data_IF_333069091855
#
_entry.id   IF_333069091855
#
_cell.length_a   1.000
_cell.length_b   1.000
_cell.length_c   1.000
_cell.angle_alpha   90.00
_cell.angle_beta   90.00
_cell.angle_gamma   90.00
#
_symmetry.space_group_name_H-M   'P 1'
#
loop_
_entity.id
_entity.type
_entity.pdbx_description
1 polymer ?
#
# COMPACT_ATOMS: atom_id res chain seq x y z
N UNK A 1 38.66 38.67 5.22
CA UNK A 1 37.66 37.96 6.48
C UNK A 1 36.76 36.95 5.86
N UNK A 2 36.77 36.03 5.91
CA UNK A 2 35.53 35.13 5.03
C UNK A 2 34.13 35.24 6.27
N UNK A 3 33.04 35.27 5.27
CA UNK A 3 31.65 35.34 5.73
C UNK A 3 31.78 33.97 5.32
N UNK A 4 31.71 32.66 6.19
CA UNK A 4 31.26 31.29 5.68
C UNK A 4 30.08 31.22 6.39
N UNK A 5 28.92 31.24 5.63
CA UNK A 5 27.21 31.36 5.95
C UNK A 5 27.12 29.43 6.15
N UNK A 6 27.17 29.67 7.09
CA UNK A 6 26.37 28.63 8.25
C UNK A 6 25.40 27.60 7.50
N UNK A 7 25.67 26.95 7.01
CA UNK A 7 24.52 25.82 6.38
C UNK A 7 23.29 25.62 7.75
N UNK A 8 22.35 25.81 7.13
CA UNK A 8 20.99 25.56 7.97
C UNK A 8 20.78 23.86 7.69
N UNK A 9 20.86 23.29 9.24
CA UNK A 9 20.69 22.15 10.51
C UNK A 9 19.35 21.85 10.01
N UNK A 10 19.06 20.93 8.65
CA UNK A 10 17.75 20.41 8.91
C UNK A 10 18.03 19.24 9.70
N UNK A 11 16.81 19.72 11.06
CA UNK A 11 16.47 18.83 12.31
C UNK A 11 16.27 17.73 11.72
N UNK A 12 16.40 16.64 11.29
CA UNK A 12 16.51 15.35 11.50
C UNK A 12 15.77 14.98 12.97
N UNK A 13 14.58 14.76 13.33
CA UNK A 13 14.06 14.66 14.73
C UNK A 13 14.03 13.15 14.20
N UNK A 14 15.00 12.13 14.80
CA UNK A 14 14.70 10.70 15.28
C UNK A 14 13.94 11.12 16.19
N UNK A 15 12.58 11.00 15.78
CA UNK A 15 11.08 10.35 16.96
C UNK A 15 11.78 9.05 16.87
N UNK A 16 12.35 8.71 18.01
CA UNK A 16 11.71 7.25 18.99
C UNK A 16 10.62 6.96 19.04
N UNK A 17 10.14 6.72 18.18
CA UNK A 17 8.22 6.07 18.47
C UNK A 17 8.47 4.65 18.65
N UNK A 18 8.03 5.13 19.97
CA UNK A 18 7.45 3.05 20.53
C UNK A 18 7.19 2.39 19.82
N UNK A 19 7.34 1.23 19.51
CA UNK A 19 6.28 -0.13 18.71
C UNK A 19 5.26 -0.20 20.14
N UNK A 20 3.49 0.73 19.97
CA UNK A 20 2.76 0.24 20.70
C UNK A 20 2.00 -1.12 20.41
N UNK A 21 1.52 -2.22 21.28
CA UNK A 21 0.64 -2.64 21.06
C UNK A 21 -1.13 -2.28 20.81
N UNK A 22 -1.84 -2.54 19.90
CA UNK A 22 -2.85 -2.31 19.49
C UNK A 22 -3.75 -3.34 20.53
N UNK A 23 -2.90 -4.70 20.12
CA UNK A 23 -4.13 -5.68 20.96
C UNK A 23 -3.67 -7.10 20.03
N UNK A 24 -4.85 -7.92 20.24
CA UNK A 24 -4.90 -9.78 19.23
C UNK A 24 -5.78 -9.48 17.99
N UNK A 25 -5.50 -9.83 17.08
CA UNK A 25 -6.45 -9.88 15.89
C UNK A 25 -7.26 -11.28 16.43
N UNK A 26 -8.79 -11.24 16.08
CA UNK A 26 -9.67 -12.24 16.41
C UNK A 26 -9.42 -13.26 15.63
N UNK A 27 -8.97 -13.27 14.36
CA UNK A 27 -8.68 -14.22 13.26
C UNK A 27 -7.97 -15.19 13.81
N UNK A 28 -6.76 -14.57 13.93
CA UNK A 28 -5.61 -15.65 14.26
C UNK A 28 -4.90 -15.40 15.68
N UNK A 29 -5.41 -14.88 16.52
CA UNK A 29 -4.75 -14.83 17.77
C UNK A 29 -3.68 -13.90 17.89
N UNK A 30 -2.90 -13.63 16.55
CA UNK A 30 -1.36 -12.92 16.76
C UNK A 30 -1.52 -11.61 17.41
N UNK A 31 -0.39 -10.91 18.16
CA UNK A 31 -0.44 -9.38 18.12
C UNK A 31 -0.32 -8.45 16.83
N UNK A 32 -1.20 -7.47 17.07
CA UNK A 32 -0.91 -6.10 16.63
C UNK A 32 -0.07 -5.31 17.00
N UNK A 33 1.05 -5.07 16.22
CA UNK A 33 1.98 -3.71 16.54
C UNK A 33 1.99 -2.53 15.82
N UNK A 34 1.44 -1.41 16.53
CA UNK A 34 1.82 -0.15 16.07
C UNK A 34 3.16 0.03 15.71
N UNK A 35 4.20 -0.12 14.08
CA UNK A 35 5.21 0.49 14.36
C UNK A 35 5.87 1.93 13.27
N UNK A 36 6.89 2.61 13.54
CA UNK A 36 7.14 3.63 12.91
C UNK A 36 8.12 3.00 11.83
N UNK A 37 8.24 3.46 10.60
CA UNK A 37 9.46 3.00 9.70
C UNK A 37 10.25 4.16 8.83
N UNK A 38 10.76 3.94 7.67
CA UNK A 38 11.43 5.09 6.63
C UNK A 38 9.84 5.21 5.64
N UNK A 39 8.95 4.66 5.45
CA UNK A 39 7.92 5.11 4.89
C UNK A 39 6.79 5.84 5.67
N UNK A 40 6.58 5.87 7.39
CA UNK A 40 5.95 6.25 7.58
C UNK A 40 5.37 5.27 8.63
N UNK A 41 3.89 5.01 9.49
CA UNK A 41 3.68 4.25 10.07
C UNK A 41 3.12 2.81 9.92
N UNK A 42 3.29 1.97 10.27
CA UNK A 42 2.44 0.62 9.83
C UNK A 42 2.35 -0.81 10.96
N UNK A 43 1.35 -0.37 10.89
CA UNK A 43 0.96 -2.18 11.88
C UNK A 43 1.49 -3.18 10.98
N UNK A 44 1.43 -4.07 12.26
CA UNK A 44 2.08 -5.67 11.71
C UNK A 44 1.50 -6.68 12.81
N UNK A 45 1.23 -7.45 12.32
CA UNK A 45 0.79 -8.89 12.56
C UNK A 45 1.77 -9.99 13.16
N UNK A 46 1.92 -10.29 14.27
CA UNK A 46 3.02 -10.84 14.92
C UNK A 46 3.99 -10.14 14.85
N UNK A 47 4.95 -10.93 15.77
CA UNK A 47 5.85 -10.82 16.01
C UNK A 47 7.20 -10.73 15.01
N UNK A 48 7.90 -10.06 14.51
CA UNK A 48 9.35 -10.45 13.69
C UNK A 48 10.65 -11.51 14.24
N UNK A 49 9.80 -12.77 13.87
CA UNK A 49 10.32 -14.10 13.78
C UNK A 49 11.47 -14.65 12.29
N UNK A 50 12.53 -14.92 12.76
CA UNK A 50 13.20 -15.55 12.05
C UNK A 50 12.56 -16.24 11.18
N UNK A 51 12.33 -16.14 9.89
CA UNK A 51 11.91 -17.25 8.59
C UNK A 51 10.71 -16.87 8.15
N UNK A 52 9.65 -15.74 8.80
CA UNK A 52 8.05 -15.59 8.56
C UNK A 52 8.63 -14.33 8.01
N UNK A 53 7.43 -13.96 6.97
CA UNK A 53 7.23 -12.65 6.96
C UNK A 53 5.87 -11.80 7.00
N UNK A 54 5.89 -11.35 8.44
CA UNK A 54 4.52 -10.69 9.39
C UNK A 54 3.85 -10.04 7.69
N UNK A 55 2.55 -10.03 7.86
CA UNK A 55 1.71 -9.01 7.33
C UNK A 55 1.79 -7.94 7.95
N UNK A 56 1.96 -7.28 7.07
CA UNK A 56 2.28 -5.21 6.89
C UNK A 56 0.91 -4.30 6.49
N UNK A 57 0.27 -3.63 7.18
CA UNK A 57 -0.18 -2.30 6.51
C UNK A 57 0.25 -0.63 6.99
N UNK A 58 0.26 -0.19 5.64
CA UNK A 58 1.07 1.37 5.97
C UNK A 58 -0.52 1.85 6.73
N UNK A 59 -0.26 2.85 7.49
CA UNK A 59 -1.33 3.75 7.81
C UNK A 59 -0.96 4.93 6.90
N UNK A 60 -0.33 5.38 6.00
CA UNK A 60 0.02 6.56 5.22
C UNK A 60 -1.26 7.40 5.09
N UNK A 61 -2.36 7.24 5.25
CA UNK A 61 -4.03 8.21 5.60
C UNK A 61 -4.20 8.61 6.87
N UNK A 62 -3.74 8.04 7.67
CA UNK A 62 -4.22 8.35 9.34
C UNK A 62 -3.55 9.80 9.47
N UNK A 63 -4.20 10.56 9.60
CA UNK A 63 -4.00 12.02 10.19
C UNK A 63 -3.56 11.95 12.03
N UNK A 64 -4.31 11.10 12.29
CA UNK A 64 -4.20 10.72 14.13
C UNK A 64 -3.68 8.81 14.50
N UNK A 65 -2.41 9.06 14.53
CA UNK A 65 -1.95 7.84 14.40
C UNK A 65 -2.41 7.29 16.09
N UNK A 66 -2.51 8.32 17.33
CA UNK A 66 -2.46 7.55 18.39
C UNK A 66 -3.94 7.33 19.02
N UNK A 67 -4.87 8.01 18.11
CA UNK A 67 -6.44 7.29 17.82
C UNK A 67 -6.73 6.07 17.42
N UNK A 68 -5.67 5.57 16.71
CA UNK A 68 -5.81 4.07 16.09
C UNK A 68 -6.44 3.13 16.67
N UNK A 69 -7.28 2.37 16.39
CA UNK A 69 -8.14 1.20 16.90
C UNK A 69 -7.38 -0.15 16.44
N UNK A 70 -7.39 -1.33 17.12
CA UNK A 70 -7.25 -2.10 16.47
C UNK A 70 -8.65 -2.76 15.23
N UNK A 71 -9.70 -2.52 15.31
CA UNK A 71 -10.43 -2.27 14.11
C UNK A 71 -9.96 -2.11 12.66
N UNK A 72 -9.44 -0.84 13.16
CA UNK A 72 -9.09 -0.07 11.62
C UNK A 72 -7.18 -0.69 11.52
N UNK A 73 -6.75 -1.20 12.53
CA UNK A 73 -5.45 -1.92 11.75
C UNK A 73 -5.97 -2.79 10.92
N UNK A 74 -7.05 -4.03 11.72
CA UNK A 74 -7.04 -4.97 10.84
C UNK A 74 -8.20 -5.08 9.59
N UNK A 75 -8.83 -3.70 9.85
CA UNK A 75 -9.08 -3.34 8.53
C UNK A 75 -8.26 -2.80 7.12
N UNK A 76 -7.18 -2.64 7.52
CA UNK A 76 -5.91 -1.75 6.90
C UNK A 76 -5.11 -3.60 6.22
N UNK A 77 -5.18 -4.58 7.37
CA UNK A 77 -4.42 -5.89 7.02
C UNK A 77 -5.20 -6.73 6.22
N UNK A 78 -6.54 -6.64 5.83
CA UNK A 78 -7.13 -7.14 4.76
C UNK A 78 -6.24 -6.97 3.39
N UNK A 79 -5.67 -5.70 3.11
CA UNK A 79 -4.97 -5.39 2.01
C UNK A 79 -4.54 -6.05 1.55
N UNK A 80 -3.56 -6.76 0.92
CA UNK A 80 -4.27 -6.69 -0.54
C UNK A 80 -5.76 -7.56 -0.84
N UNK A 81 -6.42 -7.12 -0.84
CA UNK A 81 -7.90 -8.00 -1.06
C UNK A 81 -8.39 -8.20 -2.44
N UNK A 82 -8.31 -9.92 -2.57
CA UNK A 82 -9.07 -10.74 -4.33
C UNK A 82 -10.70 -10.18 -4.52
N UNK A 83 -10.49 -9.14 -5.44
CA UNK A 83 -12.03 -8.94 -5.58
C UNK A 83 -12.63 -10.07 -6.65
N UNK A 84 -11.42 -11.15 -7.30
CA UNK A 84 -11.89 -12.02 -8.18
C UNK A 84 -11.21 -12.23 -9.57
N UNK A 85 -11.64 -13.13 -10.41
CA UNK A 85 -10.59 -12.92 -11.83
C UNK A 85 -11.21 -12.00 -13.02
N UNK A 86 -10.32 -11.76 -13.70
CA UNK A 86 -10.88 -10.63 -15.01
C UNK A 86 -11.47 -11.77 -15.77
N UNK A 87 -12.39 -11.73 -16.43
CA UNK A 87 -13.13 -12.14 -17.59
C UNK A 87 -12.48 -12.88 -18.70
N UNK A 88 -11.74 -11.46 -19.20
CA UNK A 88 -10.57 -11.68 -20.41
C UNK A 88 -9.58 -12.79 -20.42
N UNK A 89 -8.60 -12.57 -18.86
CA UNK A 89 -7.53 -12.90 -18.53
C UNK A 89 -7.12 -13.90 -17.45
N UNK A 90 -8.50 -14.12 -16.78
CA UNK A 90 -8.66 -15.12 -15.85
C UNK A 90 -7.75 -14.83 -14.11
N UNK A 91 -6.93 -13.64 -14.62
CA UNK A 91 -5.74 -13.29 -13.92
C UNK A 91 -6.12 -12.58 -12.34
N UNK A 92 -6.01 -12.77 -11.16
CA UNK A 92 -6.60 -11.82 -10.32
C UNK A 92 -6.71 -10.47 -10.30
N UNK A 93 -8.06 -9.90 -9.59
CA UNK A 93 -8.12 -8.45 -9.62
C UNK A 93 -8.08 -8.20 -8.39
N UNK A 94 -7.37 -7.30 -7.92
CA UNK A 94 -6.74 -7.73 -6.48
C UNK A 94 -7.43 -5.64 -5.79
N UNK A 95 -7.63 -5.31 -4.80
CA UNK A 95 -7.46 -4.27 -4.42
C UNK A 95 -6.64 -4.12 -3.55
N UNK A 96 -5.99 -2.78 -3.25
CA UNK A 96 -4.48 -3.09 -2.77
C UNK A 96 -4.96 -1.26 -1.90
N UNK A 97 -4.54 -1.15 -0.70
CA UNK A 97 -4.19 0.39 0.04
C UNK A 97 -2.63 1.27 -0.34
N UNK A 98 -2.81 2.72 -0.44
CA UNK A 98 -1.44 2.90 -0.38
C UNK A 98 -1.49 4.42 -0.01
N UNK A 99 -0.36 5.34 0.05
CA UNK A 99 -0.45 6.41 0.10
C UNK A 99 -1.42 7.61 -0.38
N UNK A 100 -1.43 6.95 -1.79
CA UNK A 100 -2.92 7.85 -2.67
C UNK A 100 -4.38 7.54 -2.34
N UNK A 101 -4.55 6.51 -1.46
CA UNK A 101 -5.60 5.81 -1.40
C UNK A 101 -5.69 4.70 -2.11
N UNK A 102 -7.12 4.20 -1.76
CA UNK A 102 -7.32 2.60 -2.14
C UNK A 102 -6.86 2.75 -3.94
N UNK A 103 -6.59 1.51 -4.43
CA UNK A 103 -6.49 1.39 -5.70
C UNK A 103 -6.57 -0.33 -5.85
N UNK A 104 -7.85 -0.44 -7.44
CA UNK A 104 -7.58 -1.82 -8.05
C UNK A 104 -5.97 -2.21 -8.96
N UNK A 105 -5.57 -3.03 -8.63
CA UNK A 105 -4.69 -3.79 -9.43
C UNK A 105 -4.78 -4.79 -10.12
N UNK A 106 -4.68 -4.91 -11.43
CA UNK A 106 -4.57 -6.44 -12.45
C UNK A 106 -3.47 -6.06 -13.03
N UNK A 107 -2.66 -7.30 -13.04
CA UNK A 107 -1.17 -7.38 -13.75
C UNK A 107 -0.44 -6.15 -13.39
N UNK A 108 -0.01 -5.47 -14.55
CA UNK A 108 0.66 -4.10 -14.73
C UNK A 108 -0.57 -3.13 -14.52
N UNK A 109 -1.50 -3.01 -14.83
CA UNK A 109 -2.54 -2.09 -14.45
C UNK A 109 -2.76 -1.66 -12.94
N UNK A 110 -2.83 -0.37 -12.76
CA UNK A 110 -3.36 0.09 -11.80
C UNK A 110 -4.49 1.00 -12.23
N UNK A 111 -5.55 0.96 -11.21
CA UNK A 111 -6.87 1.69 -11.38
C UNK A 111 -6.82 2.85 -9.85
N UNK A 112 -7.06 3.93 -9.90
CA UNK A 112 -7.25 4.28 -8.62
C UNK A 112 -8.61 4.54 -8.08
N UNK A 113 -8.82 4.21 -7.03
CA UNK A 113 -10.05 4.26 -6.34
C UNK A 113 -11.20 5.66 -6.23
N UNK A 114 -11.65 6.30 -6.76
CA UNK A 114 -12.08 7.63 -6.06
C UNK A 114 -12.58 7.47 -4.89
N UNK A 115 -12.26 8.87 -3.85
CA UNK A 115 -12.22 8.77 -2.62
C UNK A 115 -13.90 9.12 -2.33
N UNK A 116 -14.48 8.96 -3.24
CA UNK A 116 -16.36 9.16 -3.78
C UNK A 116 -16.59 7.61 -2.91
N UNK A 117 -15.92 6.40 -3.14
CA UNK A 117 -16.04 5.15 -3.36
C UNK A 117 -15.90 4.58 -1.69
N UNK A 118 -16.71 3.32 -1.00
CA UNK A 118 -15.88 2.90 0.08
C UNK A 118 -15.30 1.69 -0.92
N UNK A 119 -14.29 1.55 -0.30
CA UNK A 119 -13.34 0.06 -0.37
C UNK A 119 -14.19 -1.11 -0.36
N UNK A 120 -14.65 -0.81 0.41
CA UNK A 120 -15.26 -2.14 1.38
C UNK A 120 -16.51 -2.75 0.24
N UNK A 121 -17.03 -1.87 -0.37
CA UNK A 121 -18.34 -2.28 -1.21
C UNK A 121 -17.85 -2.47 -2.74
N UNK A 122 -16.43 -2.29 -2.69
CA UNK A 122 -16.02 -2.56 -4.20
C UNK A 122 -16.36 -3.96 -4.94
N UNK A 123 -16.97 -4.31 -6.14
CA UNK A 123 -17.27 -5.43 -6.53
C UNK A 123 -16.54 -5.24 -8.20
N UNK A 124 -16.18 -6.46 -8.18
CA UNK A 124 -15.50 -7.07 -9.41
C UNK A 124 -16.07 -5.99 -10.55
N UNK A 125 -17.13 -5.93 -10.90
CA UNK A 125 -18.10 -5.29 -12.48
C UNK A 125 -17.09 -4.05 -12.36
N UNK A 126 -17.43 -2.90 -11.21
CA UNK A 126 -16.64 -2.13 -10.93
C UNK A 126 -15.21 -1.68 -10.86
N UNK A 127 -14.67 -2.81 -10.50
CA UNK A 127 -13.12 -2.69 -10.69
C UNK A 127 -12.82 -3.02 -11.59
N UNK A 128 -13.24 -4.00 -12.98
CA UNK A 128 -13.44 -4.10 -14.42
C UNK A 128 -13.69 -2.40 -14.72
N UNK A 129 -14.44 -1.54 -14.30
CA UNK A 129 -14.55 -0.22 -15.27
C UNK A 129 -13.64 0.40 -14.95
N UNK A 130 -13.13 0.57 -13.64
CA UNK A 130 -11.88 1.40 -13.61
C UNK A 130 -11.09 1.05 -14.03
N UNK A 131 -10.55 -0.22 -14.53
CA UNK A 131 -9.63 -0.73 -15.15
C UNK A 131 -9.39 -0.41 -16.84
N UNK A 132 -10.88 -0.40 -17.41
CA UNK A 132 -10.86 0.24 -18.53
C UNK A 132 -10.56 1.64 -18.60
N UNK A 133 -10.81 2.58 -17.59
CA UNK A 133 -11.04 3.70 -17.82
C UNK A 133 -9.71 4.74 -17.91
N UNK A 134 -9.64 5.74 -17.97
CA UNK A 134 -8.93 6.83 -18.77
C UNK A 134 -7.80 7.07 -17.65
N UNK A 135 -7.85 7.11 -16.21
CA UNK A 135 -7.30 7.12 -15.01
C UNK A 135 -6.13 5.98 -14.42
N UNK A 136 -5.92 4.69 -15.37
CA UNK A 136 -5.03 3.75 -15.36
C UNK A 136 -4.02 4.44 -15.90
N UNK A 137 -2.71 3.64 -14.57
CA UNK A 137 -1.36 3.68 -14.52
C UNK A 137 -0.79 1.97 -15.17
N UNK A 138 -0.04 2.35 -15.89
CA UNK A 138 0.58 0.97 -16.49
C UNK A 138 1.75 1.09 -15.67
N UNK A 139 2.10 -0.07 -15.16
CA UNK A 139 3.62 -0.02 -14.63
C UNK A 139 4.74 -0.86 -15.41
N UNK A 140 5.55 -0.64 -15.64
CA UNK A 140 7.03 -1.13 -16.07
C UNK A 140 7.19 -0.72 -17.81
N UNK A 141 8.32 -1.16 -18.23
CA UNK A 141 8.87 -0.91 -19.89
C UNK A 141 7.79 -1.16 -20.53
N UNK A 142 7.09 -0.60 -21.22
CA UNK A 142 6.20 -1.10 -22.92
C UNK A 142 6.93 -2.07 -23.66
N UNK A 143 6.35 -2.93 -23.38
CA UNK A 143 6.92 -4.25 -24.99
C UNK A 143 7.47 -3.25 -25.98
N UNK A 144 8.91 -2.76 -25.85
CA UNK A 144 9.16 -1.90 -27.09
C UNK A 144 9.02 -3.10 -28.26
N UNK A 145 8.82 -2.31 -29.31
CA UNK A 145 8.61 -2.91 -30.79
C UNK A 145 9.95 -3.55 -30.68
N UNK A 146 9.76 -5.06 -31.29
CA UNK A 146 11.29 -5.58 -31.42
C UNK A 146 11.88 -4.71 -32.53
N UNK A 147 13.27 -4.25 -32.20
CA UNK A 147 13.77 -3.49 -32.60
C UNK A 147 14.48 -4.56 -34.17
N UNK A 148 13.91 -4.40 -34.91
CA UNK A 148 13.99 -4.82 -36.68
C UNK A 148 15.76 -4.94 -36.81
N UNK A 149 16.13 -5.99 -36.27
CA UNK A 149 17.82 -6.41 -36.78
C UNK A 149 17.47 -6.05 -38.39
N UNK A 150 18.49 -5.24 -39.05
CA UNK A 150 18.91 -4.68 -40.15
C UNK A 150 20.36 -5.85 -40.34
N UNK A 151 19.40 -6.89 -41.00
CA UNK A 151 20.98 -7.53 -41.71
C UNK A 151 21.27 -6.90 -42.56
N UNK A 152 22.96 -7.25 -42.67
CA UNK A 152 23.61 -6.90 -43.91
C UNK A 152 23.24 -6.53 -44.90
#
# INVERSE_FOLDING_TARGET
MQEDGEPEETEETQRTFTPRLLGVMPDSSEKVFLKQGPYGYYVQVGEDKKGLSPKRASLSEVKDIDSITIEDAIELLQYPKLLGKHPDDDRPVLITHSKAGYNVRHRRTLAPVPKNMDPKKMTLERALKLLTGKNVKKFGRPKGKAKKTRTA
#
